data_IF_406179764066
#
_entry.id   IF_406179764066
#
_cell.length_a   1.000
_cell.length_b   1.000
_cell.length_c   1.000
_cell.angle_alpha   90.00
_cell.angle_beta   90.00
_cell.angle_gamma   90.00
#
_symmetry.space_group_name_H-M   'P 1'
#
loop_
_entity.id
_entity.type
_entity.pdbx_description
1 polymer ?
#
# COMPACT_ATOMS: atom_id res chain seq x y z
N UNK A 1 27.12 0.99 -1.52
CA UNK A 1 27.19 0.72 -0.46
C UNK A 1 27.53 1.83 -0.01
N UNK A 2 26.87 2.72 1.20
CA UNK A 2 26.83 3.81 1.62
C UNK A 2 27.36 3.75 3.38
N UNK A 3 27.91 4.02 3.85
CA UNK A 3 28.46 4.01 5.25
C UNK A 3 29.20 5.52 6.11
N UNK A 4 28.14 6.55 5.47
CA UNK A 4 28.01 7.64 6.10
C UNK A 4 27.25 8.46 6.01
N UNK A 5 26.68 9.31 7.01
CA UNK A 5 25.45 9.76 7.14
C UNK A 5 25.66 11.24 5.58
N UNK A 6 24.41 12.00 4.48
CA UNK A 6 25.20 12.83 3.75
C UNK A 6 23.84 12.65 2.52
N UNK A 7 23.98 13.78 1.54
CA UNK A 7 23.50 13.38 0.30
C UNK A 7 23.69 12.71 -0.75
N UNK A 8 22.93 11.97 -1.45
CA UNK A 8 23.43 10.80 -2.42
C UNK A 8 22.83 11.51 -4.03
N UNK A 9 23.75 11.20 -4.78
CA UNK A 9 22.47 11.83 -5.98
C UNK A 9 23.67 10.73 -6.96
N UNK A 10 23.10 10.10 -8.11
CA UNK A 10 23.25 9.49 -8.70
C UNK A 10 22.19 7.93 -9.62
N UNK A 11 23.14 7.24 -10.37
CA UNK A 11 22.31 5.97 -11.25
C UNK A 11 23.12 4.83 -10.62
N UNK A 12 22.36 4.19 -9.85
CA UNK A 12 22.76 2.97 -9.51
C UNK A 12 21.73 1.49 -10.29
N UNK A 13 22.42 0.19 -10.63
CA UNK A 13 22.85 -0.77 -10.88
C UNK A 13 22.98 -1.69 -10.23
N UNK A 14 21.71 -2.82 -9.98
CA UNK A 14 22.21 -4.20 -9.81
C UNK A 14 21.72 -5.42 -10.73
N UNK A 15 22.69 -5.96 -11.30
CA UNK A 15 22.20 -6.82 -12.03
C UNK A 15 22.25 -8.68 -11.10
N UNK A 16 22.54 -8.54 -10.04
CA UNK A 16 22.55 -9.75 -9.31
C UNK A 16 21.00 -9.61 -8.24
N UNK A 17 20.08 -10.55 -8.40
CA UNK A 17 19.02 -10.58 -8.18
C UNK A 17 19.29 -10.53 -6.20
N UNK A 18 20.48 -11.33 -5.13
CA UNK A 18 20.52 -11.08 -4.50
C UNK A 18 21.23 -10.06 -3.96
N UNK A 19 21.64 -8.96 -4.95
CA UNK A 19 22.48 -7.76 -4.49
C UNK A 19 21.69 -6.43 -4.50
N UNK A 20 21.31 -5.57 -3.41
CA UNK A 20 20.77 -4.75 -3.23
C UNK A 20 21.61 -3.42 -4.32
N UNK A 21 21.08 -2.92 -5.07
CA UNK A 21 21.30 -1.73 -5.99
C UNK A 21 22.29 -0.24 -5.01
N UNK A 22 21.74 0.19 -3.92
CA UNK A 22 21.83 0.44 -2.93
C UNK A 22 21.62 -0.50 -1.25
N UNK A 23 23.08 -0.45 -0.77
CA UNK A 23 22.85 -0.87 0.77
C UNK A 23 23.36 0.48 1.80
N UNK A 24 22.33 0.84 2.96
CA UNK A 24 23.21 1.78 3.70
C UNK A 24 23.10 1.04 5.01
N UNK A 25 24.28 1.58 5.70
CA UNK A 25 24.82 0.93 6.56
C UNK A 25 25.79 1.85 7.53
N UNK A 26 24.78 2.74 7.95
CA UNK A 26 25.19 3.91 9.05
C UNK A 26 24.07 4.57 9.70
N UNK A 27 23.72 4.77 10.85
CA UNK A 27 22.80 5.19 11.81
C UNK A 27 22.91 6.61 11.43
N UNK A 28 23.78 7.53 10.76
CA UNK A 28 23.81 9.09 10.60
C UNK A 28 22.95 9.44 9.35
N UNK A 29 21.76 10.61 9.25
CA UNK A 29 21.19 10.72 8.20
C UNK A 29 21.57 10.51 6.43
N UNK A 30 20.95 9.84 5.99
CA UNK A 30 21.42 9.78 4.77
C UNK A 30 19.71 10.17 3.73
N UNK A 31 20.16 11.22 2.71
CA UNK A 31 19.64 11.88 1.79
C UNK A 31 19.76 11.21 0.46
N UNK A 32 18.96 10.21 -0.32
CA UNK A 32 19.40 9.69 -1.65
C UNK A 32 18.22 10.57 -2.51
N UNK A 33 18.40 11.44 -3.64
CA UNK A 33 17.88 12.47 -4.37
C UNK A 33 18.27 12.38 -6.10
N UNK A 34 17.27 12.57 -6.71
CA UNK A 34 17.45 13.00 -7.80
C UNK A 34 18.22 12.02 -8.47
N UNK A 35 17.64 10.94 -8.29
CA UNK A 35 18.48 9.53 -8.57
C UNK A 35 17.74 8.83 -9.30
N UNK A 36 18.51 8.01 -10.31
CA UNK A 36 17.94 6.33 -11.16
C UNK A 36 18.51 5.12 -10.29
N UNK A 37 17.74 4.60 -9.88
CA UNK A 37 18.04 3.38 -9.47
C UNK A 37 17.01 1.81 -10.07
N UNK A 38 17.95 0.70 -10.39
CA UNK A 38 17.32 0.04 -11.23
C UNK A 38 17.89 -1.59 -10.58
N UNK A 39 17.27 -2.59 -10.44
CA UNK A 39 17.86 -3.93 -9.86
C UNK A 39 17.14 -5.04 -9.88
N UNK A 40 17.63 -5.85 -10.60
CA UNK A 40 17.25 -7.79 -9.94
C UNK A 40 16.53 -7.36 -8.30
N UNK A 41 17.20 -7.41 -7.45
CA UNK A 41 16.96 -7.38 -6.38
C UNK A 41 16.65 -5.75 -5.74
N UNK A 42 16.37 -6.25 -4.26
CA UNK A 42 16.20 -4.65 -4.04
C UNK A 42 16.92 -3.21 -4.38
N UNK A 43 16.01 -2.33 -4.47
CA UNK A 43 17.12 -1.03 -4.94
C UNK A 43 17.38 -0.68 -3.64
N UNK A 44 16.76 -0.36 -2.51
CA UNK A 44 17.66 0.35 -1.50
C UNK A 44 17.23 -0.83 -0.57
N UNK A 45 18.28 -1.23 0.49
CA UNK A 45 18.50 -1.59 0.81
C UNK A 45 18.96 -1.20 2.33
N UNK A 46 18.21 -1.33 3.79
CA UNK A 46 18.86 -0.52 5.13
C UNK A 46 18.73 -1.18 6.37
N UNK A 47 19.58 -1.11 7.57
CA UNK A 47 18.92 -2.16 8.78
C UNK A 47 19.76 -0.86 9.93
N UNK A 48 18.64 -0.35 10.56
CA UNK A 48 19.05 0.83 11.59
C UNK A 48 19.15 2.27 10.73
N UNK A 49 18.44 2.69 10.23
CA UNK A 49 18.53 3.80 9.10
C UNK A 49 17.69 5.15 9.44
N UNK A 50 18.55 6.10 9.26
CA UNK A 50 17.55 7.58 9.00
C UNK A 50 17.30 8.07 7.47
N UNK A 51 16.69 7.75 6.98
CA UNK A 51 16.24 7.52 5.32
C UNK A 51 15.61 8.87 4.88
N UNK A 52 15.87 9.52 4.18
CA UNK A 52 14.81 10.23 3.26
C UNK A 52 15.03 9.66 1.90
N UNK A 53 14.44 9.39 1.32
CA UNK A 53 14.59 9.50 -0.33
C UNK A 53 13.75 10.08 -1.02
N UNK A 54 14.18 10.72 -2.49
CA UNK A 54 12.95 11.74 -2.92
C UNK A 54 13.25 12.42 -4.19
N UNK A 55 12.65 12.60 -5.08
CA UNK A 55 12.50 12.96 -6.16
C UNK A 55 13.56 11.87 -7.29
N UNK A 56 12.95 10.64 -6.72
CA UNK A 56 14.45 9.63 -7.61
C UNK A 56 13.42 8.41 -8.27
N UNK A 57 13.70 7.88 -9.29
CA UNK A 57 12.97 6.77 -9.87
C UNK A 57 13.86 5.48 -9.85
N UNK A 58 12.87 4.56 -9.77
CA UNK A 58 13.22 3.35 -9.43
C UNK A 58 12.57 2.12 -9.99
N UNK A 59 13.51 1.44 -10.98
CA UNK A 59 12.90 0.18 -11.72
C UNK A 59 13.22 -1.50 -11.25
N UNK A 60 12.42 -2.15 -11.28
CA UNK A 60 12.60 -3.43 -11.14
C UNK A 60 12.79 -3.90 -12.15
N UNK A 61 13.99 -4.91 -12.40
CA UNK A 61 14.67 -5.46 -13.65
C UNK A 61 13.82 -7.45 -13.39
N UNK A 62 13.25 -7.69 -14.07
CA UNK A 62 13.12 -9.04 -14.33
C UNK A 62 14.52 -10.14 -13.67
N UNK A 63 13.99 -10.90 -12.56
CA UNK A 63 15.27 -11.65 -11.74
C UNK A 63 16.04 -12.18 -12.44
N UNK A 64 14.94 -13.12 -13.54
CA UNK A 64 15.98 -13.95 -14.16
C UNK A 64 16.60 -15.36 -13.56
N UNK A 65 15.94 -15.46 -12.18
CA UNK A 65 16.51 -16.30 -11.16
C UNK A 65 14.84 -17.51 -10.70
N UNK A 66 15.60 -18.45 -10.70
CA UNK A 66 14.00 -19.42 -10.54
C UNK A 66 13.55 -19.49 -9.38
N UNK A 67 12.48 -19.16 -8.57
CA UNK A 67 12.01 -18.88 -7.75
C UNK A 67 11.93 -17.36 -7.41
N UNK A 68 12.46 -16.59 -7.75
CA UNK A 68 12.70 -15.49 -7.81
C UNK A 68 11.28 -13.95 -8.48
N UNK A 69 11.37 -12.90 -7.61
CA UNK A 69 10.34 -12.15 -8.02
C UNK A 69 11.51 -10.61 -8.03
N UNK A 70 10.94 -9.67 -8.47
CA UNK A 70 11.39 -8.68 -8.34
C UNK A 70 11.46 -8.15 -6.95
N UNK A 71 12.96 -7.31 -6.94
CA UNK A 71 13.04 -6.56 -5.43
C UNK A 71 12.32 -5.47 -4.68
N UNK A 72 12.00 -4.90 -4.15
CA UNK A 72 11.84 -3.91 -3.05
C UNK A 72 12.11 -2.57 -3.47
N UNK A 73 11.62 -1.19 -3.91
CA UNK A 73 11.73 -0.13 -4.57
C UNK A 73 12.76 0.74 -3.08
N UNK A 74 12.32 0.46 -1.62
CA UNK A 74 13.04 0.07 -0.60
C UNK A 74 12.55 -0.92 0.11
N UNK A 75 13.42 -1.85 1.53
CA UNK A 75 13.28 -2.51 2.12
C UNK A 75 14.16 -1.71 3.53
N UNK A 76 13.50 -1.68 4.53
CA UNK A 76 14.23 -1.15 5.91
C UNK A 76 13.40 -1.42 6.75
N UNK A 77 14.85 -1.77 7.25
CA UNK A 77 14.35 -2.09 9.49
C UNK A 77 14.95 -1.68 9.99
N UNK A 78 14.09 -1.58 11.35
CA UNK A 78 14.75 -0.62 12.59
C UNK A 78 14.90 0.60 11.82
N UNK A 79 13.84 1.12 11.73
CA UNK A 79 13.92 2.69 11.26
C UNK A 79 14.17 3.79 12.49
N UNK A 80 15.31 4.69 12.15
CA UNK A 80 14.67 6.26 12.85
C UNK A 80 13.80 7.13 12.54
N UNK A 81 14.16 7.18 11.35
CA UNK A 81 13.42 8.53 10.48
C UNK A 81 13.04 7.73 9.19
N UNK A 82 11.77 7.86 8.42
CA UNK A 82 11.65 7.28 6.74
C UNK A 82 10.86 8.87 5.88
N UNK A 83 11.40 9.25 5.14
CA UNK A 83 10.69 10.13 3.97
C UNK A 83 11.42 9.50 2.92
N UNK A 84 10.40 8.79 2.22
CA UNK A 84 10.37 8.51 1.07
C UNK A 84 8.79 9.48 0.26
N UNK A 85 9.32 10.38 -0.42
CA UNK A 85 8.54 11.94 -1.14
C UNK A 85 8.86 11.69 -2.86
N UNK A 86 7.68 12.25 -3.42
CA UNK A 86 8.14 12.58 -4.57
C UNK A 86 8.74 11.38 -5.42
N UNK A 87 8.61 9.99 -5.73
CA UNK A 87 9.30 9.43 -6.45
C UNK A 87 8.78 8.69 -7.23
N UNK A 88 9.36 8.12 -7.68
CA UNK A 88 8.51 7.51 -9.11
C UNK A 88 9.18 5.46 -8.75
N UNK A 89 8.44 4.50 -9.16
CA UNK A 89 8.76 3.06 -9.09
C UNK A 89 8.08 2.44 -10.03
N UNK A 90 8.22 1.68 -10.63
CA UNK A 90 7.81 0.63 -11.78
C UNK A 90 8.46 -0.71 -12.04
N UNK A 91 7.26 -1.83 -11.32
CA UNK A 91 7.85 -3.26 -11.45
C UNK A 91 9.01 -3.72 -10.40
N UNK A 92 8.54 -2.83 -9.19
CA UNK A 92 9.40 -3.38 -8.02
C UNK A 92 8.00 -3.97 -7.10
N UNK A 93 8.78 -4.72 -5.76
CA UNK A 93 8.02 -4.78 -5.41
C UNK A 93 7.50 -3.93 -3.95
N UNK A 94 7.58 -2.50 -4.23
CA UNK A 94 6.85 -1.80 -3.69
C UNK A 94 8.22 -1.01 -2.56
N UNK A 95 7.53 -1.03 -1.20
CA UNK A 95 8.03 -0.28 0.06
C UNK A 95 8.10 -1.19 1.45
N UNK A 96 8.74 -1.33 1.75
CA UNK A 96 8.90 -2.53 3.05
C UNK A 96 9.51 -1.72 4.09
N UNK A 97 8.38 -1.92 5.74
CA UNK A 97 9.52 -0.70 6.56
C UNK A 97 9.13 -1.68 7.93
N UNK A 98 9.83 -2.22 8.07
CA UNK A 98 9.93 -3.25 9.49
C UNK A 98 10.49 -2.53 10.51
N UNK A 99 9.36 -2.42 11.77
CA UNK A 99 9.80 -1.50 13.08
C UNK A 99 10.40 -0.12 12.89
N UNK A 100 10.01 0.48 14.41
CA UNK A 100 10.28 1.78 14.29
C UNK A 100 11.06 2.13 15.68
N UNK A 101 12.13 2.69 15.68
CA UNK A 101 13.21 3.00 17.09
C UNK A 101 13.85 4.45 17.08
N UNK A 102 13.28 5.05 16.20
CA UNK A 102 13.19 6.95 16.17
C UNK A 102 12.50 7.48 17.87
N UNK A 103 12.91 8.42 17.69
CA UNK A 103 12.45 9.03 18.79
C UNK A 103 11.55 10.63 18.54
N UNK A 104 10.22 10.35 18.25
CA UNK A 104 9.05 10.72 18.00
C UNK A 104 9.48 12.74 18.70
N UNK A 105 9.96 13.00 19.70
CA UNK A 105 10.33 13.98 20.50
C UNK A 105 11.15 14.68 19.32
N UNK A 106 11.66 14.32 18.58
CA UNK A 106 12.88 14.58 17.67
C UNK A 106 12.30 15.22 16.01
N UNK A 107 11.01 14.65 16.39
CA UNK A 107 9.89 14.82 14.90
C UNK A 107 10.48 13.57 14.36
N UNK A 108 11.14 12.70 14.71
CA UNK A 108 11.43 11.22 13.66
C UNK A 108 10.07 10.92 13.83
N UNK A 109 9.58 10.21 12.22
CA UNK A 109 8.64 9.54 11.87
C UNK A 109 8.65 8.63 10.93
N UNK A 110 7.66 8.27 9.96
CA UNK A 110 7.02 7.66 8.59
C UNK A 110 6.60 8.83 7.86
N UNK A 111 7.11 9.46 6.73
CA UNK A 111 6.24 9.74 5.55
C UNK A 111 6.59 8.95 4.21
N UNK A 112 5.18 8.86 3.76
CA UNK A 112 5.01 8.33 1.81
C UNK A 112 4.97 8.99 1.61
N UNK A 113 4.94 9.48 0.57
CA UNK A 113 3.81 11.54 0.18
C UNK A 113 4.43 11.07 -0.91
N UNK A 114 2.93 11.35 -1.91
CA UNK A 114 3.23 11.85 -3.29
C UNK A 114 4.40 10.94 -3.89
N UNK A 115 4.05 9.71 -3.82
CA UNK A 115 5.03 8.81 -4.87
C UNK A 115 3.99 8.24 -5.83
N UNK A 116 4.76 7.84 -6.95
CA UNK A 116 4.12 7.26 -8.32
C UNK A 116 4.66 5.84 -7.88
N UNK A 117 3.44 4.46 -8.01
CA UNK A 117 3.98 3.52 -8.09
C UNK A 117 3.27 3.10 -9.18
N UNK A 118 4.02 2.08 -10.17
CA UNK A 118 3.21 1.42 -11.26
C UNK A 118 3.75 -0.21 -10.86
N UNK A 119 2.76 -1.26 -11.45
CA UNK A 119 2.71 -2.35 -11.23
C UNK A 119 3.94 -2.67 -10.35
N UNK A 120 3.53 -3.35 -9.07
CA UNK A 120 3.61 -3.98 -8.03
C UNK A 120 4.02 -5.13 -8.01
N UNK A 121 5.14 -5.97 -8.24
CA UNK A 121 5.08 -6.82 -8.77
C UNK A 121 6.03 -8.14 -7.61
N UNK A 122 4.79 -8.99 -7.12
CA UNK A 122 5.30 -10.34 -6.74
C UNK A 122 5.70 -11.74 -7.53
N UNK A 123 5.41 -11.76 -8.92
CA UNK A 123 5.22 -12.63 -9.68
C UNK A 123 6.41 -13.49 -9.78
N UNK A 124 6.65 -14.39 -9.07
CA UNK A 124 7.66 -15.55 -9.17
C UNK A 124 8.15 -15.94 -11.03
N UNK A 125 8.89 -16.04 -11.25
CA UNK A 125 9.71 -16.18 -12.22
C UNK A 125 10.61 -17.19 -12.31
N UNK A 126 10.39 -17.93 -13.34
CA UNK A 126 11.88 -19.25 -13.85
C UNK A 126 13.38 -18.75 -14.23
N UNK A 127 14.62 -19.31 -14.30
CA UNK A 127 15.87 -19.05 -14.87
C UNK A 127 15.82 -18.11 -15.95
N UNK A 128 14.29 -18.20 -16.88
CA UNK A 128 14.23 -17.39 -18.35
C UNK A 128 13.77 -16.34 -18.17
N UNK A 129 13.45 -16.17 -16.63
CA UNK A 129 12.32 -14.61 -16.11
C UNK A 129 11.26 -14.97 -17.03
N UNK A 130 10.80 -15.75 -17.24
CA UNK A 130 9.28 -16.42 -17.01
C UNK A 130 8.37 -16.06 -16.00
N UNK A 131 7.24 -15.93 -15.65
CA UNK A 131 5.99 -15.93 -14.75
C UNK A 131 5.99 -17.58 -15.01
N UNK A 132 5.89 -18.16 -13.36
CA UNK A 132 5.66 -19.46 -13.18
C UNK A 132 4.19 -19.47 -12.62
N UNK A 133 3.36 -18.76 -13.12
CA UNK A 133 2.00 -18.52 -12.12
C UNK A 133 1.44 -18.29 -10.67
N UNK A 134 2.70 -18.73 -10.42
CA UNK A 134 2.93 -18.62 -8.31
C UNK A 134 3.64 -17.07 -8.28
N UNK A 135 3.15 -16.22 -6.43
CA UNK A 135 3.72 -14.98 -6.25
C UNK A 135 4.40 -15.11 -4.77
N UNK A 136 5.14 -13.86 -4.37
CA UNK A 136 5.12 -13.80 -3.34
C UNK A 136 3.88 -12.43 -2.86
N UNK A 137 3.59 -12.73 -1.59
CA UNK A 137 3.01 -11.57 -1.05
C UNK A 137 4.14 -9.84 -0.66
N UNK A 138 3.26 -9.16 -1.92
CA UNK A 138 4.11 -7.93 -2.04
C UNK A 138 3.35 -6.60 -1.79
N UNK A 139 3.49 -5.72 -1.37
CA UNK A 139 3.08 -4.23 -1.47
C UNK A 139 3.36 -3.37 -2.09
N UNK A 140 2.67 -2.16 -2.30
CA UNK A 140 3.30 -0.56 -2.58
C UNK A 140 3.92 -0.11 -1.51
N UNK A 141 2.67 -0.57 -0.55
CA UNK A 141 3.48 -0.02 0.85
C UNK A 141 3.23 -0.85 2.02
N UNK A 142 4.16 -1.76 3.32
CA UNK A 142 3.92 -2.30 3.89
C UNK A 142 4.57 -1.64 5.21
N UNK A 143 3.64 -1.25 6.04
CA UNK A 143 4.32 -1.01 7.46
C UNK A 143 3.70 -2.32 7.88
N UNK A 144 5.00 -2.99 8.85
CA UNK A 144 5.23 -4.34 9.09
C UNK A 144 6.01 -4.15 10.80
N UNK A 145 5.14 -4.37 12.19
CA UNK A 145 5.35 -4.28 12.91
C UNK A 145 5.72 -2.76 13.66
N UNK A 146 5.28 -1.73 13.19
CA UNK A 146 5.70 -0.17 13.21
C UNK A 146 4.41 0.29 14.84
N UNK A 147 5.18 0.11 15.73
CA UNK A 147 4.06 0.30 16.81
C UNK A 147 4.42 1.61 17.14
N UNK A 148 3.14 2.47 17.76
CA UNK A 148 3.18 3.61 18.48
C UNK A 148 3.50 4.72 18.34
N UNK A 149 3.79 4.92 16.70
CA UNK A 149 5.14 5.97 16.63
C UNK A 149 3.69 6.99 15.97
N UNK A 150 3.97 8.15 16.26
CA UNK A 150 3.39 9.87 16.13
C UNK A 150 3.63 10.06 14.31
N UNK A 151 2.98 10.34 14.00
CA UNK A 151 2.83 11.54 12.79
C UNK A 151 3.04 10.93 11.53
N UNK A 152 2.60 9.62 11.30
CA UNK A 152 2.80 8.70 10.52
C UNK A 152 1.88 9.08 8.98
N UNK A 153 2.29 9.26 8.26
CA UNK A 153 1.65 10.05 6.46
C UNK A 153 1.47 8.86 5.51
N UNK A 154 0.63 8.53 5.30
CA UNK A 154 1.11 7.74 3.64
C UNK A 154 -0.22 8.48 2.72
N UNK A 155 -0.03 9.32 2.25
CA UNK A 155 -0.92 10.33 1.59
C UNK A 155 -0.60 10.81 0.33
N UNK A 156 -0.97 11.39 -1.04
CA UNK A 156 -1.51 12.12 -1.91
C UNK A 156 -0.23 10.83 -3.09
N UNK A 157 -0.49 9.46 -2.90
CA UNK A 157 0.33 8.69 -3.30
C UNK A 157 -1.09 8.21 -4.87
N UNK A 158 -0.31 7.91 -5.61
CA UNK A 158 -1.11 7.33 -7.12
C UNK A 158 0.11 5.49 -7.66
N UNK A 159 -0.89 4.78 -7.56
CA UNK A 159 -0.35 3.49 -7.58
C UNK A 159 -1.51 2.91 -8.12
N UNK A 160 -0.62 2.43 -9.42
CA UNK A 160 -1.51 1.93 -10.50
C UNK A 160 -1.00 0.55 -11.08
N UNK A 161 -1.65 -0.34 -11.00
CA UNK A 161 -1.24 -2.14 -11.03
C UNK A 161 -2.08 -2.52 -12.40
N UNK A 162 -1.47 -2.77 -13.27
CA UNK A 162 -2.09 -3.72 -14.66
C UNK A 162 -2.17 -4.92 -14.41
N UNK A 163 -3.44 -6.13 -15.19
CA UNK A 163 -3.69 -7.09 -14.87
C UNK A 163 -2.22 -8.04 -16.20
N UNK A 164 -1.65 -8.98 -15.49
CA UNK A 164 -0.87 -9.86 -16.30
C UNK A 164 0.56 -8.39 -16.13
N UNK A 165 0.62 -7.62 -15.36
CA UNK A 165 2.00 -7.05 -15.11
C UNK A 165 2.50 -6.79 -13.74
N UNK A 166 1.41 -7.63 -12.58
CA UNK A 166 1.71 -6.59 -11.35
C UNK A 166 1.13 -8.32 -10.61
N UNK A 167 1.13 -8.12 -9.68
CA UNK A 167 0.73 -8.84 -8.39
C UNK A 167 0.85 -8.87 -6.97
N UNK A 168 0.03 -7.33 -6.59
CA UNK A 168 0.41 -7.44 -4.91
C UNK A 168 -0.20 -8.24 -4.06
N UNK A 169 0.30 -8.55 -3.08
CA UNK A 169 -0.75 -8.98 -2.09
C UNK A 169 -1.80 -7.72 -1.46
N UNK A 170 -1.15 -6.59 -0.49
CA UNK A 170 -2.35 -5.39 -0.90
C UNK A 170 -1.38 -4.13 -1.34
N UNK A 171 -2.55 -2.94 -1.64
CA UNK A 171 -1.66 -1.87 -2.07
C UNK A 171 -0.79 -1.37 -0.66
N UNK A 172 -1.51 -0.96 0.46
CA UNK A 172 -1.65 -0.67 1.64
C UNK A 172 -1.41 -1.60 2.86
N UNK A 173 -0.63 -2.01 3.29
CA UNK A 173 -0.78 -2.97 4.37
C UNK A 173 -0.06 -2.26 5.71
N UNK A 174 -1.17 -2.54 6.86
CA UNK A 174 -0.66 -2.32 8.16
C UNK A 174 -0.54 -3.42 9.26
N UNK A 175 -0.05 -4.45 8.97
CA UNK A 175 0.56 -5.81 9.53
C UNK A 175 1.29 -4.82 11.02
N UNK A 176 0.31 -5.41 11.95
CA UNK A 176 0.61 -5.29 13.71
C UNK A 176 1.55 -3.93 13.52
N UNK A 177 0.53 -2.64 13.08
CA UNK A 177 1.10 -1.26 13.13
C UNK A 177 0.36 -0.39 13.69
N UNK A 178 0.42 0.66 14.33
CA UNK A 178 -0.17 1.34 15.26
C UNK A 178 0.48 2.70 15.29
N UNK A 179 -0.45 3.84 15.02
CA UNK A 179 -0.25 5.18 15.93
C UNK A 179 -0.53 5.58 17.21
N UNK A 180 -0.76 6.58 17.59
CA UNK A 180 -1.34 7.05 19.32
C UNK A 180 -2.42 7.51 19.09
N UNK A 181 -3.15 7.18 19.94
CA UNK A 181 -4.28 8.02 20.29
C UNK A 181 -4.21 9.41 19.75
N UNK A 182 -3.36 10.13 20.60
CA UNK A 182 -3.41 11.41 19.78
C UNK A 182 -2.73 11.70 18.63
N UNK A 183 -2.38 10.71 18.23
CA UNK A 183 -1.53 10.97 16.53
C UNK A 183 -1.79 9.55 15.77
N UNK A 184 -2.84 9.31 15.66
CA UNK A 184 -3.26 7.88 14.40
C UNK A 184 -2.45 8.20 13.35
N UNK A 185 -2.21 7.31 12.69
CA UNK A 185 -1.64 6.93 11.13
C UNK A 185 -2.70 7.29 10.54
N UNK A 186 -2.31 8.28 9.40
CA UNK A 186 -3.05 9.00 8.57
C UNK A 186 -2.87 7.97 7.30
N UNK A 187 -3.63 7.24 6.51
CA UNK A 187 -3.94 7.19 5.22
C UNK A 187 -4.75 7.94 4.37
N UNK A 188 -4.70 8.50 3.82
CA UNK A 188 -5.25 9.71 3.04
C UNK A 188 -4.84 10.52 1.33
N UNK A 189 -5.98 11.01 0.98
CA UNK A 189 -5.68 11.36 -0.46
C UNK A 189 -5.42 10.93 -1.55
N UNK A 190 -5.01 8.79 -1.14
CA UNK A 190 -4.22 8.34 -2.32
C UNK A 190 -5.01 7.95 -3.06
N UNK A 191 -4.72 7.49 -4.94
CA UNK A 191 -5.39 6.72 -5.86
C UNK A 191 -4.52 5.39 -6.25
N UNK A 192 -5.98 4.66 -5.65
CA UNK A 192 -4.93 2.93 -5.88
C UNK A 192 -6.13 2.59 -7.10
N UNK A 193 -5.11 2.07 -8.00
CA UNK A 193 -6.23 1.68 -9.33
C UNK A 193 -5.90 -0.09 -9.58
N UNK A 194 -6.61 -0.98 -9.38
CA UNK A 194 -5.97 -2.75 -9.38
C UNK A 194 -5.20 -3.18 -8.19
N UNK A 195 -5.29 -4.25 -8.23
CA UNK A 195 -5.09 -5.13 -7.26
C UNK A 195 -4.97 -6.41 -8.23
N UNK A 196 -4.31 -7.23 -8.90
CA UNK A 196 -4.85 -8.58 -9.77
C UNK A 196 -3.65 -9.71 -9.58
N UNK A 197 -4.65 -10.83 -10.14
CA UNK A 197 -3.75 -12.00 -9.54
C UNK A 197 -2.81 -12.67 -10.79
N UNK A 198 -1.98 -13.35 -10.56
CA UNK A 198 -0.97 -13.59 -11.15
C UNK A 198 -1.58 -14.27 -12.90
N UNK A 199 -2.72 -14.73 -12.86
CA UNK A 199 -3.73 -15.29 -13.86
C UNK A 199 -5.22 -14.73 -13.85
N UNK A 200 -5.14 -13.26 -13.82
CA UNK A 200 -6.42 -12.53 -13.58
C UNK A 200 -7.99 -13.32 -13.88
N UNK A 201 -7.80 -14.32 -14.83
CA UNK A 201 -8.75 -15.11 -15.53
C UNK A 201 -9.21 -15.99 -14.93
N UNK A 202 -8.41 -16.70 -13.98
CA UNK A 202 -8.52 -17.85 -13.92
C UNK A 202 -8.41 -18.15 -12.51
N UNK A 203 -7.52 -17.56 -11.81
CA UNK A 203 -7.20 -17.64 -10.48
C UNK A 203 -8.56 -17.07 -9.44
N UNK A 204 -9.06 -18.17 -8.63
CA UNK A 204 -10.11 -18.20 -7.68
C UNK A 204 -10.05 -17.95 -6.54
N UNK A 205 -8.61 -17.86 -5.89
CA UNK A 205 -8.31 -17.79 -4.33
C UNK A 205 -6.96 -16.25 -4.17
N UNK A 206 -7.18 -15.75 -4.94
CA UNK A 206 -5.96 -14.45 -5.37
C UNK A 206 -6.53 -13.13 -3.93
N UNK A 207 -5.69 -12.85 -2.71
CA UNK A 207 -6.54 -12.50 -1.41
C UNK A 207 -6.28 -11.24 -1.78
N UNK A 208 -5.91 -10.59 -2.61
CA UNK A 208 -4.93 -9.24 -2.78
C UNK A 208 -6.05 -8.26 -3.16
N UNK A 209 -5.86 -6.95 -2.81
CA UNK A 209 -6.85 -5.71 -2.46
C UNK A 209 -5.92 -4.27 -2.21
N UNK A 210 -7.02 -3.43 -2.06
CA UNK A 210 -7.19 -2.37 -1.39
C UNK A 210 -5.83 -1.72 -0.36
N UNK A 211 -6.59 -2.05 0.49
CA UNK A 211 -5.93 -1.34 2.22
C UNK A 211 -6.35 -2.43 2.96
N UNK A 212 -5.38 -2.68 3.77
CA UNK A 212 -5.46 -4.28 4.62
C UNK A 212 -5.18 -3.13 6.00
N UNK A 213 -5.77 -3.34 7.06
CA UNK A 213 -5.76 -3.10 8.54
C UNK A 213 -5.86 -4.10 9.74
N UNK A 214 -5.19 -3.80 10.25
CA UNK A 214 -5.22 -5.32 11.42
C UNK A 214 -4.83 -6.29 11.34
N UNK A 215 -4.28 -6.78 10.30
CA UNK A 215 -4.11 -8.02 9.99
C UNK A 215 -2.61 -8.59 11.04
N UNK A 216 -2.80 -9.32 11.95
CA UNK A 216 -2.12 -9.80 12.85
C UNK A 216 -3.00 -10.28 14.15
N UNK A 217 -2.49 -10.86 15.33
CA UNK A 217 -2.78 -11.55 16.32
C UNK A 217 -2.01 -11.34 17.95
N UNK A 218 -2.15 -10.42 18.26
CA UNK A 218 -1.52 -9.90 19.66
C UNK A 218 -2.90 -10.23 21.04
N UNK A 219 -2.29 -10.28 21.80
CA UNK A 219 -2.97 -10.48 23.37
C UNK A 219 -2.45 -9.17 24.44
N UNK A 220 -1.70 -8.04 23.60
CA UNK A 220 -1.15 -7.20 24.39
C UNK A 220 -1.34 -5.95 23.55
N UNK A 221 -2.34 -5.09 24.01
CA UNK A 221 -3.11 -3.91 23.46
C UNK A 221 -1.79 -2.67 23.33
N UNK A 222 -0.41 -2.98 23.42
CA UNK A 222 1.00 -2.64 23.45
C UNK A 222 0.96 -2.43 21.98
N UNK A 223 1.39 -3.51 21.66
CA UNK A 223 1.44 -3.76 20.07
C UNK A 223 0.10 -4.46 19.16
N UNK A 224 -0.88 -4.51 20.05
CA UNK A 224 -2.05 -4.99 18.32
C UNK A 224 -2.12 -3.10 17.55
N UNK A 225 -2.28 -3.65 16.35
CA UNK A 225 -2.48 -2.67 15.27
C UNK A 225 -3.71 -1.65 15.70
N UNK A 226 -3.94 -0.65 15.51
CA UNK A 226 -4.36 1.02 16.22
C UNK A 226 -4.34 1.68 15.98
N UNK A 227 -4.90 2.99 16.22
CA UNK A 227 -4.93 4.49 16.29
C UNK A 227 -4.62 4.09 13.95
N UNK A 228 -5.55 4.09 13.34
CA UNK A 228 -5.79 4.32 12.21
C UNK A 228 -6.82 5.46 11.70
N UNK A 229 -6.81 6.45 10.77
CA UNK A 229 -7.21 7.13 10.14
C UNK A 229 -6.96 6.77 8.65
N UNK A 230 -7.94 6.26 7.70
CA UNK A 230 -8.35 6.13 6.49
C UNK A 230 -9.28 6.90 5.63
N UNK A 231 -9.05 8.25 5.09
CA UNK A 231 -9.70 8.54 4.67
C UNK A 231 -9.78 9.29 3.16
N UNK A 232 -10.59 9.82 2.26
CA UNK A 232 -10.57 10.52 1.35
C UNK A 232 -9.36 9.64 0.13
N UNK A 233 -9.26 8.61 0.17
CA UNK A 233 -8.78 8.02 -1.13
C UNK A 233 -9.97 7.51 -1.63
N UNK A 234 -9.17 7.25 -2.81
CA UNK A 234 -10.10 6.40 -3.98
C UNK A 234 -9.24 5.20 -4.56
N UNK A 235 -10.25 4.18 -4.13
CA UNK A 235 -9.78 3.15 -4.24
C UNK A 235 -10.70 1.95 -5.11
N UNK A 236 -9.66 1.78 -6.83
CA UNK A 236 -10.76 1.53 -7.81
C UNK A 236 -10.13 0.16 -8.21
N UNK A 237 -11.13 -0.62 -8.51
CA UNK A 237 -10.95 -1.93 -9.35
C UNK A 237 -10.00 -2.82 -8.85
N UNK A 238 -9.45 -3.25 -7.50
CA UNK A 238 -8.58 -3.59 -7.05
C UNK A 238 -9.65 -5.41 -6.82
N UNK A 239 -9.19 -6.63 -6.59
CA UNK A 239 -9.84 -7.50 -6.95
C UNK A 239 -10.27 -8.14 -5.51
N UNK A 240 -9.79 -8.60 -4.77
CA UNK A 240 -10.19 -9.16 -3.43
C UNK A 240 -11.29 -8.27 -2.62
N UNK A 241 -10.81 -6.89 -2.16
CA UNK A 241 -11.25 -5.84 -1.77
C UNK A 241 -10.64 -4.76 -1.75
N UNK A 242 -11.57 -3.38 -1.25
CA UNK A 242 -11.35 -2.13 -1.51
C UNK A 242 -10.64 -1.90 -0.02
N UNK A 243 -11.07 -1.72 0.80
CA UNK A 243 -11.06 -1.49 2.25
C UNK A 243 -11.24 -2.60 3.61
N UNK A 244 -9.74 -3.16 4.46
CA UNK A 244 -10.66 -4.36 4.94
C UNK A 244 -9.61 -4.02 6.80
N UNK A 245 -10.93 -3.88 7.54
CA UNK A 245 -10.37 -4.09 8.77
C UNK A 245 -10.48 -5.63 9.53
N UNK A 246 -9.24 -6.38 9.91
CA UNK A 246 -9.13 -7.56 9.65
C UNK A 246 -8.94 -7.62 11.33
N UNK A 247 -8.67 -6.92 12.00
CA UNK A 247 -8.20 -6.83 13.50
C UNK A 247 -7.82 -5.86 14.07
N UNK A 248 -7.34 -5.85 14.83
CA UNK A 248 -7.16 -4.56 15.47
C UNK A 248 -8.23 -3.49 16.58
N UNK A 249 -7.10 -2.51 16.72
CA UNK A 249 -8.59 -1.21 17.50
C UNK A 249 -8.40 0.21 16.82
N UNK A 250 -9.57 0.79 17.22
CA UNK A 250 -9.13 2.44 17.24
C UNK A 250 -9.03 2.55 15.79
N UNK A 251 -9.76 2.00 14.90
CA UNK A 251 -9.27 2.07 13.07
C UNK A 251 -10.64 2.90 12.63
N UNK A 252 -10.76 4.19 11.62
CA UNK A 252 -11.57 4.45 11.22
C UNK A 252 -11.18 4.97 9.47
N UNK A 253 -12.74 4.25 9.17
CA UNK A 253 -12.35 4.02 7.44
C UNK A 253 -13.42 5.08 6.66
N UNK A 254 -13.10 6.01 6.82
CA UNK A 254 -14.39 7.51 6.50
C UNK A 254 -14.00 8.16 5.54
N UNK A 255 -15.50 8.71 4.54
CA UNK A 255 -14.82 9.94 3.49
C UNK A 255 -14.33 8.99 2.07
N UNK A 256 -14.21 7.67 1.90
CA UNK A 256 -13.09 7.37 0.96
C UNK A 256 -14.50 6.83 0.01
N UNK A 257 -13.64 6.88 -1.85
CA UNK A 257 -14.07 6.34 -2.81
C UNK A 257 -13.89 5.04 -3.27
N UNK A 258 -14.91 3.99 -3.05
CA UNK A 258 -14.52 2.59 -3.15
C UNK A 258 -15.08 1.80 -4.35
N UNK A 259 -14.56 1.83 -5.10
CA UNK A 259 -15.39 1.74 -6.87
C UNK A 259 -14.76 0.50 -7.50
N UNK A 260 -16.05 -0.68 -8.45
CA UNK A 260 -15.07 -1.81 -8.70
C UNK A 260 -16.83 -2.03 -9.66
N UNK A 261 -16.35 -2.35 -10.94
CA UNK A 261 -17.10 -3.17 -11.72
C UNK A 261 -17.16 -4.09 -12.28
N UNK A 262 -15.69 -5.27 -11.28
CA UNK A 262 -15.22 -6.18 -10.75
C UNK A 262 -15.31 -7.22 -12.09
N UNK A 263 -14.75 -6.00 -12.97
CA UNK A 263 -14.25 -6.46 -14.44
C UNK A 263 -13.05 -5.84 -14.58
N UNK A 264 -12.15 -6.35 -15.60
CA UNK A 264 -10.86 -5.99 -15.98
C UNK A 264 -10.80 -4.91 -17.02
N UNK A 265 -10.17 -3.95 -17.45
CA UNK A 265 -10.00 -3.56 -18.49
C UNK A 265 -10.53 -3.98 -19.80
N UNK A 266 -10.43 -4.94 -19.83
CA UNK A 266 -11.23 -5.94 -21.33
C UNK A 266 -12.48 -6.14 -21.36
N UNK A 267 -13.33 -6.18 -19.74
CA UNK A 267 -14.80 -6.33 -19.77
C UNK A 267 -14.74 -7.57 -19.30
N UNK A 268 -13.79 -8.35 -19.55
CA UNK A 268 -14.05 -9.89 -18.43
C UNK A 268 -13.89 -9.67 -17.01
N UNK A 269 -15.02 -10.80 -16.07
CA UNK A 269 -15.53 -10.87 -14.92
C UNK A 269 -14.25 -11.15 -14.31
N UNK A 270 -13.50 -10.32 -13.21
CA UNK A 270 -12.61 -10.38 -12.28
C UNK A 270 -13.13 -12.17 -11.58
N UNK A 271 -12.86 -13.14 -11.44
CA UNK A 271 -13.47 -14.22 -10.31
C UNK A 271 -13.11 -14.04 -8.96
N UNK A 272 -12.00 -13.55 -8.46
CA UNK A 272 -11.55 -12.62 -7.05
C UNK A 272 -12.32 -11.62 -6.44
N UNK A 273 -13.10 -10.72 -7.84
CA UNK A 273 -13.73 -9.49 -7.35
C UNK A 273 -14.62 -9.95 -6.09
N UNK A 274 -14.15 -9.48 -4.68
CA UNK A 274 -14.72 -9.90 -3.74
C UNK A 274 -16.17 -8.71 -2.71
N UNK A 275 -15.19 -8.26 -1.89
CA UNK A 275 -16.20 -6.76 -1.38
C UNK A 275 -15.31 -5.66 -1.51
N UNK A 276 -16.06 -4.70 -1.40
CA UNK A 276 -15.97 -3.15 -1.14
C UNK A 276 -15.16 -2.66 -0.26
N UNK A 277 -15.67 -3.00 0.91
CA UNK A 277 -14.93 -2.60 2.64
C UNK A 277 -15.64 -3.54 3.24
N UNK A 278 -14.97 -4.48 4.29
CA UNK A 278 -14.91 -5.65 5.46
C UNK A 278 -14.63 -4.58 6.88
N UNK A 279 -15.16 -5.68 7.46
CA UNK A 279 -15.28 -5.45 9.44
C UNK A 279 -15.31 -6.95 9.81
N UNK A 280 -14.25 -7.66 9.74
CA UNK A 280 -14.14 -8.99 10.42
C UNK A 280 -12.97 -9.14 11.57
N UNK A 281 -13.14 -9.31 13.02
CA UNK A 281 -12.72 -9.72 13.92
C UNK A 281 -12.24 -11.26 13.15
N UNK A 282 -11.48 -11.60 12.39
CA UNK A 282 -10.94 -12.60 11.95
C UNK A 282 -10.01 -14.02 12.99
N UNK A 283 -9.18 -13.24 14.11
CA UNK A 283 -8.69 -13.58 15.16
C UNK A 283 -9.25 -13.46 16.61
N UNK A 284 -10.14 -13.47 16.90
CA UNK A 284 -10.93 -13.41 17.77
C UNK A 284 -10.66 -12.51 19.20
N UNK A 285 -9.55 -10.70 18.46
CA UNK A 285 -9.79 -10.20 19.31
C UNK A 285 -10.70 -9.70 20.93
N UNK A 286 -11.78 -9.40 20.33
CA UNK A 286 -12.62 -8.91 21.02
C UNK A 286 -12.66 -9.66 22.05
N UNK A 287 -12.83 -11.34 21.91
CA UNK A 287 -12.77 -12.41 23.10
C UNK A 287 -11.48 -12.97 23.99
N UNK A 288 -10.86 -11.64 23.57
CA UNK A 288 -9.03 -11.45 24.66
C UNK A 288 -9.47 -11.01 25.85
N UNK A 289 -9.03 -11.17 26.78
CA UNK A 289 -8.30 -10.23 28.07
C UNK A 289 -6.56 -9.96 28.26
N UNK A 290 -6.93 -8.06 28.01
CA UNK A 290 -7.95 -7.74 27.46
C UNK A 290 -7.78 -7.67 26.05
N UNK A 291 -9.14 -7.16 25.48
CA UNK A 291 -9.94 -7.04 24.40
C UNK A 291 -8.91 -6.26 23.28
N UNK A 292 -8.68 -6.94 22.15
CA UNK A 292 -7.71 -6.20 21.11
C UNK A 292 -8.28 -5.64 19.74
N UNK A 293 -9.60 -6.03 19.67
CA UNK A 293 -10.62 -5.61 18.61
C UNK A 293 -11.80 -5.20 18.89
N UNK A 294 -11.33 -3.64 18.85
CA UNK A 294 -12.82 -2.91 19.61
C UNK A 294 -12.88 -1.10 18.87
N UNK A 295 -13.81 -0.20 19.05
CA UNK A 295 -14.15 1.03 18.53
C UNK A 295 -13.21 0.96 17.32
N UNK A 296 -13.59 0.37 15.89
CA UNK A 296 -13.17 0.18 14.87
C UNK A 296 -14.52 0.87 14.26
N UNK A 297 -14.30 1.56 12.87
CA UNK A 297 -15.88 2.24 12.08
C UNK A 297 -15.42 2.00 10.76
N UNK A 298 -16.49 1.60 10.11
CA UNK A 298 -16.46 2.21 8.84
C UNK A 298 -17.83 3.18 8.25
N UNK A 299 -17.39 4.66 8.10
CA UNK A 299 -18.60 4.99 8.32
C UNK A 299 -18.58 6.25 6.76
N UNK A 300 -19.39 6.64 6.11
CA UNK A 300 -19.55 7.68 5.41
C UNK A 300 -18.68 7.77 3.88
N UNK A 301 -18.41 6.15 3.59
CA UNK A 301 -17.99 6.00 2.09
C UNK A 301 -18.71 6.15 1.25
N UNK A 302 -18.59 6.41 0.05
CA UNK A 302 -19.05 6.03 -1.14
C UNK A 302 -18.55 4.64 -1.46
N UNK A 303 -19.59 3.43 -1.69
CA UNK A 303 -19.29 2.26 -2.36
C UNK A 303 -19.98 1.80 -3.48
N UNK A 304 -19.41 1.41 -4.19
CA UNK A 304 -20.10 0.44 -5.26
C UNK A 304 -18.93 -0.79 -5.75
N UNK A 305 -19.83 -1.72 -5.50
CA UNK A 305 -18.69 -3.00 -5.48
C UNK A 305 -19.30 -4.17 -6.52
N UNK A 306 -19.48 -4.00 -7.49
CA UNK A 306 -20.53 -5.34 -8.64
C UNK A 306 -19.32 -6.42 -8.83
N UNK A 307 -20.29 -7.17 -8.49
CA UNK A 307 -20.14 -8.86 -8.16
C UNK A 307 -20.95 -9.79 -9.29
N UNK A 308 -20.64 -10.65 -9.84
CA UNK A 308 -21.61 -11.66 -11.02
C UNK A 308 -22.14 -12.81 -9.84
N UNK A 309 -23.20 -13.02 -10.40
CA UNK A 309 -24.08 -14.76 -9.60
C UNK A 309 -23.06 -15.36 -11.20
N UNK A 310 -23.80 -16.72 -11.11
CA UNK A 310 -23.46 -17.82 -12.24
C UNK A 310 -24.19 -17.82 -13.48
N UNK A 311 -25.43 -17.13 -13.08
CA UNK A 311 -26.03 -16.79 -14.33
C UNK A 311 -26.21 -15.20 -15.33
N UNK A 312 -24.78 -14.65 -14.43
CA UNK A 312 -24.37 -13.33 -15.35
C UNK A 312 -24.91 -11.98 -14.79
N UNK A 313 -26.09 -12.14 -14.01
CA UNK A 313 -26.60 -10.98 -13.11
C UNK A 313 -25.62 -10.49 -12.47
N UNK A 314 -25.39 -8.78 -12.62
CA UNK A 314 -25.29 -8.12 -11.07
C UNK A 314 -25.86 -7.76 -10.12
N UNK A 315 -24.93 -8.05 -8.79
CA UNK A 315 -25.26 -7.55 -7.72
C UNK A 315 -24.32 -6.64 -6.66
N UNK A 316 -24.71 -5.91 -5.85
CA UNK A 316 -23.74 -4.78 -5.24
C UNK A 316 -23.08 -5.52 -3.57
N UNK A 317 -21.70 -6.16 -3.66
CA UNK A 317 -20.87 -6.39 -2.44
C UNK A 317 -20.59 -5.59 -1.61
N UNK A 318 -21.02 -4.03 -1.30
CA UNK A 318 -20.46 -2.98 -0.79
C UNK A 318 -19.71 -2.85 0.53
N UNK A 319 -20.77 -3.60 1.38
CA UNK A 319 -20.55 -4.21 2.75
C UNK A 319 -20.35 -5.64 3.18
N UNK A 320 -19.29 -6.04 3.77
CA UNK A 320 -19.43 -7.14 4.98
C UNK A 320 -18.76 -7.15 6.07
N UNK A 321 -19.69 -6.69 7.22
CA UNK A 321 -19.03 -6.46 8.56
C UNK A 321 -19.63 -6.78 9.97
N UNK A 322 -19.09 -8.48 9.29
CA UNK A 322 -20.15 -9.52 10.58
C UNK A 322 -19.45 -9.31 11.97
N UNK A 323 -18.52 -8.24 11.97
CA UNK A 323 -17.81 -7.83 13.78
C UNK A 323 -17.83 -6.52 13.51
N UNK A 324 -18.61 -5.49 12.92
CA UNK A 324 -19.10 -4.49 13.77
C UNK A 324 -20.44 -4.36 14.68
N UNK A 325 -20.40 -4.48 15.92
CA UNK A 325 -21.43 -4.60 16.46
C UNK A 325 -21.01 -3.60 17.96
N UNK A 326 -22.19 -3.21 18.18
CA UNK A 326 -21.70 -2.54 19.56
C UNK A 326 -21.71 -2.91 20.99
N UNK A 327 -21.54 -4.45 21.16
CA UNK A 327 -20.81 -4.77 22.20
C UNK A 327 -18.99 -4.91 22.05
N UNK A 328 -18.52 -4.64 20.63
CA UNK A 328 -17.44 -3.92 20.31
C UNK A 328 -16.77 -2.72 20.07
N UNK A 329 -17.88 -1.72 20.54
CA UNK A 329 -17.99 -0.57 20.20
C UNK A 329 -17.56 -0.11 18.76
N UNK A 330 -17.75 -0.98 18.07
CA UNK A 330 -17.69 -0.57 16.47
C UNK A 330 -19.19 -0.05 16.25
N UNK A 331 -18.70 1.01 14.96
CA UNK A 331 -19.67 1.35 14.20
C UNK A 331 -19.55 1.78 12.59
N UNK A 332 -20.64 1.29 12.04
CA UNK A 332 -20.72 1.12 10.82
C UNK A 332 -22.18 1.56 10.05
N UNK A 333 -21.88 2.57 9.54
CA UNK A 333 -23.09 3.86 9.18
C UNK A 333 -23.07 4.73 8.22
N UNK A 334 -24.01 5.32 7.94
CA UNK A 334 -23.76 6.50 6.69
C UNK A 334 -23.02 5.92 5.67
N UNK A 335 -22.25 4.66 4.95
CA UNK A 335 -21.73 4.62 3.90
C UNK A 335 -23.36 4.47 3.00
N UNK A 336 -22.76 5.15 1.51
CA UNK A 336 -23.85 5.50 0.34
C UNK A 336 -23.20 4.37 -0.15
N UNK A 337 -24.21 3.74 -1.37
CA UNK A 337 -24.34 3.12 -2.34
C UNK A 337 -24.24 4.11 -3.39
N UNK A 338 -23.22 3.55 -4.74
CA UNK A 338 -23.64 4.44 -5.85
C UNK A 338 -23.39 2.86 -6.82
N UNK A 339 -23.95 2.94 -8.64
CA UNK A 339 -23.90 2.69 -9.85
C UNK A 339 -22.35 2.76 -10.08
N UNK A 340 -21.87 1.25 -10.25
CA UNK A 340 -20.13 1.73 -11.15
C UNK A 340 -20.46 0.95 -12.29
N UNK A 341 -19.75 1.62 -13.42
CA UNK A 341 -19.85 1.39 -14.54
C UNK A 341 -18.35 1.26 -15.41
N UNK A 342 -17.84 1.84 -16.21
CA UNK A 342 -16.54 2.09 -16.70
C UNK A 342 -16.13 3.12 -16.50
N UNK A 343 -17.61 4.29 -17.35
CA UNK A 343 -17.05 5.44 -17.30
C UNK A 343 -17.27 6.37 -15.91
N UNK A 344 -17.78 5.63 -14.58
CA UNK A 344 -17.54 5.52 -13.23
C UNK A 344 -16.02 5.23 -12.71
N UNK A 345 -15.18 4.26 -13.18
CA UNK A 345 -13.98 3.69 -12.99
C UNK A 345 -13.42 5.31 -13.49
N UNK A 346 -13.74 5.34 -14.68
CA UNK A 346 -12.83 6.25 -15.67
C UNK A 346 -12.29 7.48 -15.05
N UNK A 347 -14.33 8.06 -14.80
CA UNK A 347 -14.18 9.20 -14.00
C UNK A 347 -13.39 9.70 -13.04
N UNK A 348 -13.19 8.56 -11.87
CA UNK A 348 -12.22 8.38 -10.52
C UNK A 348 -10.87 9.12 -11.15
N UNK A 349 -10.05 8.93 -11.86
CA UNK A 349 -9.02 9.50 -12.30
C UNK A 349 -9.13 10.93 -12.72
N UNK A 350 -10.03 11.65 -13.45
CA UNK A 350 -10.14 12.47 -13.53
C UNK A 350 -10.51 13.73 -12.08
N UNK A 351 -11.51 12.74 -11.30
CA UNK A 351 -11.77 13.59 -9.91
C UNK A 351 -10.36 13.60 -9.06
N UNK A 352 -9.37 12.59 -9.36
CA UNK A 352 -8.13 12.68 -8.82
C UNK A 352 -7.23 14.03 -9.00
N UNK A 353 -6.80 13.64 -10.53
CA UNK A 353 -6.17 14.71 -10.99
C UNK A 353 -6.68 16.05 -10.83
N UNK A 354 -7.98 16.48 -11.10
CA UNK A 354 -8.56 18.08 -9.85
C UNK A 354 -8.55 18.00 -8.84
N UNK A 355 -8.42 17.07 -8.00
CA UNK A 355 -7.80 17.11 -6.39
C UNK A 355 -6.48 17.40 -6.25
N UNK A 356 -5.47 17.02 -7.19
CA UNK A 356 -4.24 17.03 -7.29
C UNK A 356 -3.65 18.42 -7.78
N UNK A 357 -4.85 19.32 -8.60
CA UNK A 357 -4.68 20.60 -8.93
C UNK A 357 -5.00 21.62 -8.14
N UNK A 358 -6.22 20.97 -7.36
CA UNK A 358 -6.85 22.45 -6.21
C UNK A 358 -5.93 21.96 -4.93
N UNK A 359 -4.66 21.12 -4.75
CA UNK A 359 -4.14 20.82 -3.23
C UNK A 359 -2.38 21.10 -3.78
N UNK A 360 -2.76 21.76 -5.33
CA UNK A 360 -1.24 22.38 -5.68
C UNK A 360 -0.16 21.22 -4.90
N UNK A 361 -0.69 19.90 -5.74
CA UNK A 361 0.19 18.69 -4.91
C UNK A 361 0.80 17.97 -6.57
N UNK A 362 1.65 17.62 -6.78
CA UNK A 362 2.69 16.76 -7.41
C UNK A 362 2.69 15.73 -7.00
N UNK A 363 2.91 14.38 -8.54
CA UNK A 363 2.83 13.30 -7.81
C UNK A 363 4.14 12.55 -8.56
N UNK A 364 4.58 11.84 -8.10
CA UNK A 364 5.92 11.68 -8.50
C UNK A 364 7.68 12.58 -8.34
N UNK A 365 8.46 12.65 -9.21
CA UNK A 365 9.63 12.99 -9.33
C UNK A 365 9.18 14.48 -9.73
N UNK A 366 9.66 15.10 -9.03
CA UNK A 366 9.36 16.69 -9.69
C UNK A 366 10.43 17.04 -10.86
N UNK A 367 10.13 17.90 -11.58
CA UNK A 367 11.06 18.20 -12.75
C UNK A 367 12.25 19.13 -11.87
N UNK A 368 13.43 18.31 -12.08
CA UNK A 368 14.40 19.78 -11.72
C UNK A 368 14.00 20.84 -12.86
N UNK A 369 13.95 21.84 -12.45
CA UNK A 369 14.47 23.13 -13.30
C UNK A 369 15.91 23.37 -13.84
N UNK A 370 15.93 22.65 -15.10
CA UNK A 370 17.07 22.70 -15.95
C UNK A 370 17.54 24.13 -15.74
N UNK A 371 18.62 24.75 -15.15
CA UNK A 371 19.18 26.08 -15.49
C UNK A 371 18.82 26.46 -16.30
N UNK A 372 18.57 27.32 -16.13
CA UNK A 372 18.52 28.95 -16.71
C UNK A 372 20.29 29.47 -17.12
N UNK A 373 21.32 28.13 -17.79
CA UNK A 373 22.51 28.63 -18.13
C UNK A 373 22.34 29.01 -18.85
N UNK A 374 22.03 30.18 -19.48
CA UNK A 374 23.10 31.45 -20.71
C UNK A 374 22.33 32.84 -20.50
#
# INVERSE_FOLDING_TARGET
MITRGGIYRGNWQSLNPKVPAVTIKTREPVIIENSNLRGRGDLIRGFNVDLTVRNTRGYGLNPQADQAFPGRFLAVEFIFNLRAENNFMQGTSGMYVNRFQGDAAKGQTIKILRNKVQDVDGRYVDHTGRPTGRRYYVQAVQLNHVVRVPNIEIAWNEMVNQPGKSAPEENINLYESSGTPDSPIRIHNNYIHGAYAVDPLNDKSYSGGGIMLGDGKHKDLAVSGGYIEVYRNQIINTSNQGVAIAGGHDQHVWQNRILSTGRLPGGEIIPTANVGAYMWDIQGGASQSPPTFFNNSIQDNLIGWTRFRSNGNTWYNNLWTPSCTSANRSVCSNNRSTVVDDQTERGELALWQNKLTAANVVVGPLQTATGLGN
#
